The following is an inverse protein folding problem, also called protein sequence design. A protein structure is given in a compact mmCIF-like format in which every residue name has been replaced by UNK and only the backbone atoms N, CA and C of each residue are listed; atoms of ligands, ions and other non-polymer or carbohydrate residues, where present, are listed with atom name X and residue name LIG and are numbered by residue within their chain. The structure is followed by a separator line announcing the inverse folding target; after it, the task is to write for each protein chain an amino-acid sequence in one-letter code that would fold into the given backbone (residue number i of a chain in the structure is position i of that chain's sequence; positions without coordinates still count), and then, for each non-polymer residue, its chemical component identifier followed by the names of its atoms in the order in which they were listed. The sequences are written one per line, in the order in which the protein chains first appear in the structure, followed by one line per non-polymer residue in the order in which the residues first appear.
data_IF_051848933964
#
_entry.id   IF_051848933964
#
_cell.length_a   1.000
_cell.length_b   1.000
_cell.length_c   1.000
_cell.angle_alpha   90.00
_cell.angle_beta   90.00
_cell.angle_gamma   90.00
#
_symmetry.space_group_name_H-M   'P 1'
#
loop_
_entity.id
_entity.type
_entity.pdbx_description
1 polymer ?
#
# COMPACT_ATOMS: atom_id res chain seq x y z
N UNK A 1 22.09 -7.24 20.24
CA UNK A 1 22.49 -7.22 18.88
C UNK A 1 21.79 -8.42 18.27
N UNK A 2 20.43 -8.58 17.86
CA UNK A 2 20.04 -9.79 17.34
C UNK A 2 19.77 -9.71 15.65
N UNK A 3 20.65 -11.15 15.16
CA UNK A 3 20.83 -10.88 13.85
C UNK A 3 19.87 -10.80 13.10
N UNK A 4 19.89 -10.26 12.17
CA UNK A 4 18.04 -10.46 10.72
C UNK A 4 18.57 -11.56 10.31
N UNK A 5 17.21 -12.34 10.73
CA UNK A 5 17.48 -13.44 9.80
C UNK A 5 17.28 -13.09 8.50
N UNK A 6 17.90 -13.24 6.92
CA UNK A 6 17.66 -12.97 5.80
C UNK A 6 16.64 -13.57 5.24
N UNK A 7 15.74 -14.73 5.37
CA UNK A 7 14.97 -15.13 5.00
C UNK A 7 14.84 -15.08 3.48
N UNK A 8 15.53 -15.76 2.48
CA UNK A 8 15.64 -15.35 0.74
C UNK A 8 14.12 -14.89 0.56
N UNK A 9 13.69 -14.35 0.30
CA UNK A 9 12.63 -13.44 -0.43
C UNK A 9 13.20 -13.84 -1.88
N UNK A 10 12.02 -14.87 -2.00
CA UNK A 10 11.81 -14.70 -3.78
C UNK A 10 11.69 -13.17 -4.63
N UNK A 11 12.18 -12.47 -5.07
CA UNK A 11 11.73 -10.86 -4.93
C UNK A 11 10.94 -10.66 -6.03
N UNK A 12 10.53 -11.54 -7.08
CA UNK A 12 10.04 -11.90 -8.28
C UNK A 12 9.97 -10.47 -9.07
N UNK A 13 10.79 -10.01 -8.92
CA UNK A 13 11.21 -8.77 -9.96
C UNK A 13 10.45 -8.97 -11.41
N UNK A 14 10.19 -7.84 -11.73
CA UNK A 14 9.56 -8.08 -12.58
C UNK A 14 9.14 -6.58 -13.45
N UNK A 15 9.46 -6.36 -14.74
CA UNK A 15 9.77 -4.89 -15.41
C UNK A 15 8.11 -4.54 -16.39
N UNK A 16 7.21 -3.76 -15.76
CA UNK A 16 6.11 -3.57 -16.85
C UNK A 16 6.09 -1.91 -17.33
N UNK A 17 6.17 -2.36 -18.84
CA UNK A 17 5.95 -1.49 -19.70
C UNK A 17 4.78 -1.05 -19.91
N UNK A 18 4.74 0.85 -19.79
CA UNK A 18 3.61 1.52 -20.00
C UNK A 18 2.88 0.55 -21.50
N UNK A 19 1.06 -0.10 -21.04
CA UNK A 19 0.38 -0.06 -22.47
C UNK A 19 0.23 0.75 -23.14
N UNK A 20 0.57 0.48 -24.09
CA UNK A 20 0.99 0.96 -25.49
C UNK A 20 -0.87 1.69 -26.19
N UNK A 21 -1.99 1.16 -25.77
CA UNK A 21 -2.67 0.62 -26.07
C UNK A 21 -4.03 0.77 -24.49
N UNK A 22 -3.74 1.87 -23.78
CA UNK A 22 -5.20 1.82 -22.24
C UNK A 22 -6.56 1.82 -22.55
N UNK A 23 -7.03 0.96 -22.42
CA UNK A 23 -8.93 0.61 -22.76
C UNK A 23 -9.57 2.27 -22.54
N UNK A 24 -10.39 2.75 -23.04
CA UNK A 24 -10.71 4.13 -22.82
C UNK A 24 -11.60 3.79 -21.51
N UNK A 25 -11.42 4.52 -20.31
CA UNK A 25 -12.02 4.43 -19.25
C UNK A 25 -13.28 4.53 -19.39
N UNK A 26 -14.47 3.91 -18.90
CA UNK A 26 -15.65 3.88 -19.58
C UNK A 26 -16.42 5.06 -18.74
N UNK A 27 -17.51 5.66 -19.53
CA UNK A 27 -18.29 6.63 -19.35
C UNK A 27 -18.98 6.28 -17.94
N UNK A 28 -19.03 6.69 -16.76
CA UNK A 28 -20.17 6.12 -15.69
C UNK A 28 -21.06 7.25 -15.76
N UNK A 29 -22.72 6.69 -15.78
CA UNK A 29 -23.88 7.49 -15.99
C UNK A 29 -23.90 8.25 -14.56
N UNK A 30 -24.57 9.61 -15.10
CA UNK A 30 -25.01 10.66 -14.17
C UNK A 30 -25.44 10.15 -12.79
N UNK A 31 -26.25 8.85 -12.95
CA UNK A 31 -27.09 8.71 -11.60
C UNK A 31 -26.21 7.69 -10.74
N UNK A 32 -25.17 7.04 -11.09
CA UNK A 32 -23.91 7.03 -10.04
C UNK A 32 -23.44 8.45 -8.99
N UNK A 33 -23.63 10.05 -9.32
CA UNK A 33 -23.10 10.74 -8.62
C UNK A 33 -23.81 11.42 -8.02
N UNK A 34 -25.30 10.73 -7.94
CA UNK A 34 -26.85 11.18 -7.07
C UNK A 34 -26.44 10.03 -5.74
N UNK A 35 -26.45 10.79 -4.71
CA UNK A 35 -26.70 10.13 -3.46
C UNK A 35 -28.20 9.09 -3.40
N UNK A 36 -28.08 8.06 -3.27
CA UNK A 36 -29.01 7.55 -2.90
C UNK A 36 -29.42 7.58 -1.22
N UNK A 37 -31.05 7.38 -0.97
CA UNK A 37 -31.48 7.47 0.48
C UNK A 37 -30.70 6.60 1.49
N UNK A 38 -30.62 5.53 1.17
CA UNK A 38 -29.13 5.11 2.06
C UNK A 38 -27.75 5.30 2.50
N UNK A 39 -27.31 5.28 1.05
CA UNK A 39 -26.01 6.22 1.61
C UNK A 39 -26.06 7.36 2.32
N UNK A 40 -26.99 8.11 1.75
CA UNK A 40 -27.25 9.81 2.86
C UNK A 40 -27.51 9.08 4.78
N UNK A 41 -27.97 7.82 4.23
CA UNK A 41 -28.15 7.62 5.79
C UNK A 41 -26.62 6.96 6.24
N UNK A 42 -25.86 6.37 5.90
CA UNK A 42 -24.30 5.82 5.83
C UNK A 42 -23.63 6.48 6.30
N UNK A 43 -23.49 7.83 5.29
CA UNK A 43 -22.95 9.13 5.67
C UNK A 43 -23.26 10.06 6.68
N UNK A 44 -24.68 10.04 7.15
CA UNK A 44 -25.01 10.81 8.26
C UNK A 44 -24.42 9.58 9.73
N UNK A 45 -24.21 8.47 9.92
CA UNK A 45 -23.82 7.57 10.66
C UNK A 45 -22.64 7.53 10.88
N UNK A 46 -21.70 7.49 10.01
CA UNK A 46 -20.50 8.04 9.44
C UNK A 46 -20.02 8.61 10.58
N UNK A 47 -20.86 10.38 10.33
CA UNK A 47 -20.43 11.52 10.82
C UNK A 47 -20.56 11.05 12.43
N UNK A 48 -21.65 10.59 12.77
CA UNK A 48 -21.96 10.43 14.20
C UNK A 48 -20.75 9.93 14.84
N UNK A 49 -20.54 8.84 14.19
CA UNK A 49 -19.44 7.97 14.88
C UNK A 49 -17.94 9.01 14.76
N UNK A 50 -17.34 9.13 13.89
CA UNK A 50 -16.62 10.13 13.58
C UNK A 50 -16.79 11.26 15.13
N UNK A 51 -17.91 11.78 15.07
CA UNK A 51 -17.86 12.48 16.64
C UNK A 51 -17.78 11.80 17.84
N UNK A 52 -18.26 10.66 17.44
CA UNK A 52 -18.50 10.30 19.12
C UNK A 52 -16.99 9.87 19.57
N UNK A 53 -15.88 8.95 18.59
CA UNK A 53 -14.93 8.78 18.24
C UNK A 53 -13.60 9.50 18.40
N UNK A 54 -14.12 11.14 18.67
CA UNK A 54 -13.51 12.15 18.93
C UNK A 54 -13.66 12.84 20.19
N UNK A 55 -15.05 12.74 20.37
CA UNK A 55 -15.16 13.58 21.74
C UNK A 55 -15.04 12.14 23.07
N UNK A 56 -14.80 10.90 22.99
CA UNK A 56 -14.75 9.91 23.85
C UNK A 56 -13.22 9.71 23.58
N UNK A 57 -12.53 9.89 22.64
CA UNK A 57 -11.29 9.30 22.32
C UNK A 57 -10.74 9.04 23.39
N UNK A 58 -10.30 7.52 24.01
CA UNK A 58 -9.08 6.94 25.02
C UNK A 58 -7.85 7.37 24.82
N UNK A 59 -6.98 7.58 25.89
CA UNK A 59 -5.34 7.73 26.13
C UNK A 59 -5.06 6.19 25.19
N UNK A 60 -4.33 6.58 24.33
CA UNK A 60 -3.63 4.97 23.29
C UNK A 60 -2.32 5.06 24.01
N UNK A 61 -2.57 4.27 25.07
CA UNK A 61 -1.43 3.28 25.29
C UNK A 61 -0.21 2.78 24.76
N UNK A 62 0.90 2.71 25.61
CA UNK A 62 2.37 2.27 24.91
C UNK A 62 1.37 0.74 24.22
N UNK A 63 1.30 0.06 25.21
CA UNK A 63 0.32 -1.70 24.63
C UNK A 63 -0.25 -1.82 23.87
N UNK A 64 -1.14 -0.41 23.75
CA UNK A 64 -1.97 -0.59 22.78
C UNK A 64 -1.36 -0.30 21.28
N UNK A 65 -0.60 0.52 21.12
CA UNK A 65 0.32 0.81 20.12
C UNK A 65 1.26 -0.60 19.09
N UNK A 66 1.86 -1.29 20.34
CA UNK A 66 2.60 -2.61 20.46
C UNK A 66 1.86 -3.87 19.84
N UNK A 67 0.32 -3.57 20.07
CA UNK A 67 -0.45 -4.31 19.80
C UNK A 67 -1.05 -4.21 18.25
N UNK A 68 -1.50 -2.98 18.29
CA UNK A 68 -1.53 -2.77 16.57
C UNK A 68 -0.46 -3.31 15.52
N UNK A 69 0.68 -3.02 16.14
CA UNK A 69 1.90 -3.47 15.22
C UNK A 69 2.38 -4.35 15.15
N UNK A 70 1.72 -5.40 16.30
CA UNK A 70 2.12 -6.51 15.72
C UNK A 70 0.99 -7.35 14.74
N UNK A 71 -0.80 -6.93 14.74
CA UNK A 71 -1.55 -7.28 14.00
C UNK A 71 -1.16 -6.67 12.46
N UNK A 72 -0.74 -5.46 12.28
CA UNK A 72 -0.46 -5.09 11.31
C UNK A 72 0.53 -5.50 10.42
N UNK A 73 2.11 -6.32 11.20
CA UNK A 73 2.65 -7.09 10.69
C UNK A 73 2.38 -8.57 10.36
N UNK A 74 1.06 -8.84 11.20
CA UNK A 74 0.86 -10.15 10.73
C UNK A 74 -0.03 -9.93 9.44
N UNK A 75 -0.97 -8.89 9.81
CA UNK A 75 -1.39 -8.86 8.30
C UNK A 75 -1.29 -8.95 7.15
N UNK A 76 -0.18 -7.72 7.02
CA UNK A 76 0.91 -7.80 5.96
C UNK A 76 2.06 -8.08 6.06
N UNK A 77 2.66 -9.56 5.83
CA UNK A 77 3.88 -9.89 5.78
C UNK A 77 5.16 -9.61 4.64
N UNK A 78 4.37 -9.52 3.67
CA UNK A 78 5.26 -9.15 2.47
C UNK A 78 4.56 -7.72 2.03
N UNK A 79 5.36 -7.30 1.17
CA UNK A 79 4.70 -5.66 0.51
C UNK A 79 5.66 -5.63 -1.08
N UNK A 80 4.82 -5.63 -1.90
CA UNK A 80 4.81 -5.38 -3.12
C UNK A 80 5.55 -3.68 -3.35
N UNK A 81 6.65 -3.60 -4.02
CA UNK A 81 6.98 -2.22 -3.85
C UNK A 81 6.91 -1.67 -5.46
N UNK A 82 6.86 -0.65 -6.50
CA UNK A 82 6.68 -0.45 -7.56
C UNK A 82 7.61 0.65 -7.91
N UNK A 83 8.49 0.60 -8.77
CA UNK A 83 9.24 2.41 -8.69
C UNK A 83 9.26 2.49 -10.16
N UNK A 84 8.78 3.85 -10.70
CA UNK A 84 8.41 4.15 -11.88
C UNK A 84 9.79 4.75 -12.10
N UNK A 85 10.22 4.59 -13.44
CA UNK A 85 11.21 5.11 -13.97
C UNK A 85 11.32 6.33 -14.90
N UNK A 86 12.03 6.93 -15.27
CA UNK A 86 11.69 7.84 -15.93
C UNK A 86 11.02 8.07 -17.69
N UNK A 87 11.67 6.72 -18.49
CA UNK A 87 11.21 6.15 -19.11
C UNK A 87 9.60 5.59 -19.22
N UNK A 88 8.78 5.88 -17.77
CA UNK A 88 7.67 5.30 -17.76
C UNK A 88 7.60 3.93 -17.32
N UNK A 89 8.78 2.87 -17.73
CA UNK A 89 8.73 1.49 -17.29
C UNK A 89 8.26 1.36 -15.79
N UNK A 90 8.17 0.65 -15.62
CA UNK A 90 7.66 -0.11 -13.77
C UNK A 90 8.65 -0.73 -13.32
N UNK A 91 9.24 -0.97 -12.33
CA UNK A 91 10.04 -1.96 -11.65
C UNK A 91 9.20 -2.64 -10.72
N UNK A 92 8.61 -3.57 -10.53
CA UNK A 92 8.07 -4.44 -9.34
C UNK A 92 8.86 -4.84 -8.53
N UNK A 93 9.21 -5.80 -7.40
CA UNK A 93 9.38 -6.23 -6.38
C UNK A 93 8.88 -6.79 -5.05
N UNK A 94 9.06 -7.73 -4.87
CA UNK A 94 8.61 -8.14 -3.69
C UNK A 94 9.71 -8.42 -2.08
N UNK A 95 9.13 -7.81 -1.36
CA UNK A 95 10.33 -7.11 -0.10
C UNK A 95 9.48 -7.92 1.09
N UNK A 96 10.17 -7.87 2.37
CA UNK A 96 9.57 -8.18 3.71
C UNK A 96 8.90 -6.78 3.76
N UNK A 97 7.80 -6.76 4.73
CA UNK A 97 7.70 -5.56 5.55
C UNK A 97 8.61 -5.03 6.47
N UNK A 98 9.36 -5.79 6.78
CA UNK A 98 10.81 -4.99 7.77
C UNK A 98 12.49 -5.24 7.26
N UNK A 99 11.62 -4.90 5.40
CA UNK A 99 13.21 -5.55 4.86
C UNK A 99 13.78 -3.80 4.89
N UNK A 100 15.11 -3.71 4.74
CA UNK A 100 15.82 -2.51 4.55
C UNK A 100 16.84 -2.54 3.53
N UNK A 101 17.14 -1.26 2.46
CA UNK A 101 17.80 -1.89 1.53
C UNK A 101 17.29 -1.80 0.24
N UNK A 102 16.16 -1.28 -0.14
CA UNK A 102 15.72 -1.12 -1.06
C UNK A 102 16.52 -0.33 -2.22
N UNK A 103 16.88 0.82 -2.00
CA UNK A 103 17.58 1.54 -3.07
C UNK A 103 19.05 0.84 -3.68
N UNK A 104 19.68 0.05 -2.70
CA UNK A 104 20.64 -0.43 -2.94
C UNK A 104 20.20 -2.02 -3.95
N UNK A 105 19.57 -2.59 -3.48
CA UNK A 105 19.14 -3.35 -4.35
C UNK A 105 18.26 -3.24 -5.70
N UNK A 106 17.30 -2.17 -5.62
CA UNK A 106 17.18 -1.39 -7.24
C UNK A 106 18.29 -1.01 -7.69
N UNK A 107 19.14 -0.23 -7.52
CA UNK A 107 20.18 0.49 -7.66
C UNK A 107 21.25 -0.70 -8.72
N UNK A 108 21.67 -1.63 -7.20
CA UNK A 108 22.34 -3.06 -7.83
C UNK A 108 21.53 -3.40 -9.08
N UNK A 109 20.49 -3.76 -9.25
CA UNK A 109 19.74 -4.55 -10.46
C UNK A 109 19.93 -3.66 -11.43
N UNK A 110 19.46 -1.91 -11.62
CA UNK A 110 19.03 -1.50 -12.22
C UNK A 110 20.29 -1.09 -13.07
N UNK A 111 21.10 -0.60 -12.51
CA UNK A 111 22.60 -0.84 -12.96
C UNK A 111 23.18 -1.40 -13.46
N UNK A 112 23.39 -2.92 -13.25
CA UNK A 112 23.96 -3.96 -14.01
C UNK A 112 23.38 -3.87 -15.31
N UNK A 113 22.21 -3.49 -15.53
CA UNK A 113 21.66 -3.93 -16.70
C UNK A 113 21.50 -2.92 -17.76
N UNK A 114 22.03 -1.79 -17.57
CA UNK A 114 21.89 -0.88 -18.32
C UNK A 114 23.75 -1.18 -19.71
N UNK A 115 23.11 -1.39 -20.98
CA UNK A 115 23.82 -1.51 -21.92
C UNK A 115 24.40 -2.74 -22.33
#
# INVERSE_FOLDING_TARGET
MSQSEQSTVDRQLKILSPPKNAPAIPEIPESAYKLDANELKMLYQSTLERREKLESRPLKTQKMRDAEDQERMKKYPKTTIRVRMPDYTIVQAVFQSKETGLYDYLVGRICTHDL
#
